data_IF_397596345618
#
_entry.id   IF_397596345618
#
_cell.length_a   1.000
_cell.length_b   1.000
_cell.length_c   1.000
_cell.angle_alpha   90.00
_cell.angle_beta   90.00
_cell.angle_gamma   90.00
#
_symmetry.space_group_name_H-M   'P 1'
#
loop_
_entity.id
_entity.type
_entity.pdbx_description
1 polymer ?
#
# COMPACT_ATOMS: atom_id res chain seq x y z
N UNK A 1 14.09 -23.80 -12.30
CA UNK A 1 13.67 -22.45 -10.83
C UNK A 1 12.35 -23.40 -10.52
N UNK A 2 12.61 -24.11 -8.85
CA UNK A 2 11.95 -24.46 -8.26
C UNK A 2 10.74 -23.70 -8.27
N UNK A 3 9.21 -24.29 -7.93
CA UNK A 3 8.65 -23.34 -7.04
C UNK A 3 7.67 -24.47 -6.34
N UNK A 4 7.37 -23.93 -4.85
CA UNK A 4 6.30 -24.78 -4.32
C UNK A 4 5.50 -24.29 -4.21
N UNK A 5 4.70 -25.19 -4.95
CA UNK A 5 2.92 -24.53 -5.57
C UNK A 5 1.65 -24.22 -4.30
N UNK A 6 2.15 -24.89 -2.49
CA UNK A 6 1.51 -24.81 -1.58
C UNK A 6 1.90 -23.65 -0.88
N UNK A 7 3.11 -23.06 -0.67
CA UNK A 7 3.06 -21.83 -0.27
C UNK A 7 2.45 -20.69 -1.43
N UNK A 8 3.24 -20.76 -2.20
CA UNK A 8 2.08 -19.73 -3.64
C UNK A 8 0.61 -19.74 -3.30
N UNK A 9 0.16 -20.93 -3.09
CA UNK A 9 -1.46 -21.00 -2.65
C UNK A 9 -1.74 -19.74 -1.29
N UNK A 10 -1.21 -20.06 -0.21
CA UNK A 10 -1.16 -19.48 0.61
C UNK A 10 -0.66 -18.06 1.11
N UNK A 11 0.05 -17.61 -0.19
CA UNK A 11 0.82 -16.26 -0.53
C UNK A 11 -1.05 -15.53 -0.99
N UNK A 12 -1.55 -16.38 -1.74
CA UNK A 12 -2.86 -15.82 -3.08
C UNK A 12 -3.65 -15.38 -1.91
N UNK A 13 -3.75 -16.64 -0.86
CA UNK A 13 -4.92 -16.63 0.01
C UNK A 13 -4.96 -15.32 1.26
N UNK A 14 -3.26 -14.89 1.76
CA UNK A 14 -2.96 -13.81 1.79
C UNK A 14 -3.65 -12.49 1.27
N UNK A 15 -3.47 -12.39 0.23
CA UNK A 15 -3.09 -11.27 -0.31
C UNK A 15 -5.09 -10.81 -0.21
N UNK A 16 -5.78 -11.92 -1.17
CA UNK A 16 -7.29 -11.90 -1.19
C UNK A 16 -7.80 -11.47 0.25
N UNK A 17 -7.04 -11.93 1.08
CA UNK A 17 -7.66 -11.51 2.78
C UNK A 17 -7.38 -10.08 3.25
N UNK A 18 -6.03 -9.80 2.72
CA UNK A 18 -5.96 -8.60 2.73
C UNK A 18 -6.30 -7.28 1.66
N UNK A 19 -6.55 -7.39 0.49
CA UNK A 19 -7.54 -6.58 -0.47
C UNK A 19 -9.41 -6.73 -0.19
N UNK A 20 -9.55 -7.14 0.66
CA UNK A 20 -11.06 -7.92 1.50
C UNK A 20 -11.87 -6.46 1.91
N UNK A 21 -11.09 -5.83 3.03
CA UNK A 21 -11.48 -4.81 3.09
C UNK A 21 -11.29 -3.48 2.65
N UNK A 22 -12.05 -2.22 3.10
CA UNK A 22 -11.62 -1.08 2.56
C UNK A 22 -10.53 -0.59 3.08
N UNK A 23 -9.32 -0.08 2.01
CA UNK A 23 -8.24 0.32 2.58
C UNK A 23 -8.11 1.39 3.75
N UNK A 24 -9.35 2.61 3.61
CA UNK A 24 -9.88 3.71 4.40
C UNK A 24 -10.33 2.85 5.85
N UNK A 25 -10.88 1.50 6.41
CA UNK A 25 -11.00 0.70 7.23
C UNK A 25 -10.02 0.01 8.24
N UNK A 26 -9.27 0.07 7.75
CA UNK A 26 -7.53 -0.87 7.99
C UNK A 26 -7.29 -0.26 9.24
N UNK A 27 -6.65 -0.83 9.80
CA UNK A 27 -5.69 -0.38 11.43
C UNK A 27 -4.61 -1.25 10.98
N UNK A 28 -3.32 0.11 11.06
CA UNK A 28 -2.07 -0.61 10.61
C UNK A 28 -1.27 -0.24 11.68
N UNK A 29 -0.60 -1.40 12.48
CA UNK A 29 0.30 -1.88 13.19
C UNK A 29 1.67 -1.81 12.76
N UNK A 30 2.81 -1.40 13.46
CA UNK A 30 4.10 -1.85 13.33
C UNK A 30 4.87 -2.20 14.89
N UNK A 31 5.34 -3.50 15.40
CA UNK A 31 6.07 -3.43 16.40
C UNK A 31 5.14 -2.97 17.59
N UNK A 32 3.89 -3.50 17.22
CA UNK A 32 2.93 -2.82 18.37
C UNK A 32 2.13 -1.79 18.72
N UNK A 33 2.88 -0.69 17.58
CA UNK A 33 2.25 0.75 17.83
C UNK A 33 1.88 1.14 16.60
N UNK A 34 0.54 1.46 16.91
CA UNK A 34 -0.35 2.22 16.19
C UNK A 34 0.64 3.09 14.67
N UNK A 35 0.30 2.81 13.37
CA UNK A 35 0.52 3.52 12.44
C UNK A 35 -0.31 4.77 11.89
N UNK A 36 -0.22 5.75 12.18
CA UNK A 36 -1.16 6.61 11.66
C UNK A 36 -0.94 7.46 9.92
N UNK A 37 -1.47 6.93 9.22
CA UNK A 37 -1.40 6.81 7.67
C UNK A 37 -2.73 8.07 7.34
N UNK A 38 -2.13 8.99 6.70
CA UNK A 38 -2.83 10.33 6.05
C UNK A 38 -3.85 9.60 4.87
N UNK A 39 -5.18 10.34 5.27
CA UNK A 39 -6.23 10.06 4.82
C UNK A 39 -6.37 10.54 3.38
N UNK A 40 -5.08 11.64 3.14
CA UNK A 40 -4.93 12.31 1.53
C UNK A 40 -4.45 10.97 0.87
N UNK A 41 -3.64 10.24 0.94
CA UNK A 41 -2.65 8.96 0.67
C UNK A 41 -3.60 7.69 0.41
N UNK A 42 -4.68 7.22 1.18
CA UNK A 42 -5.55 6.24 1.35
C UNK A 42 -6.41 6.77 -0.25
N UNK A 43 -7.17 8.17 -0.09
CA UNK A 43 -7.78 8.62 -1.32
C UNK A 43 -7.01 8.39 -2.40
N UNK A 44 -5.67 9.45 -2.44
CA UNK A 44 -4.82 8.77 -3.60
C UNK A 44 -4.92 7.92 -4.20
N UNK A 45 -4.35 6.36 -3.29
CA UNK A 45 -4.47 5.40 -3.78
C UNK A 45 -5.73 4.51 -4.74
N UNK A 46 -6.62 5.13 -3.49
CA UNK A 46 -8.54 4.54 -4.24
C UNK A 46 -8.04 5.09 -5.67
N UNK A 47 -7.93 6.11 -5.92
CA UNK A 47 -8.19 6.68 -7.12
C UNK A 47 -6.99 6.52 -8.36
N UNK A 48 -6.27 6.11 -7.80
CA UNK A 48 -5.06 5.19 -9.11
C UNK A 48 -6.01 4.22 -9.24
N UNK A 49 -6.60 3.16 -8.28
CA UNK A 49 -7.00 2.07 -8.53
C UNK A 49 -5.96 0.48 -8.28
N UNK A 50 -5.20 1.28 -7.26
CA UNK A 50 -4.15 0.49 -6.38
C UNK A 50 -4.95 -0.55 -5.51
N UNK A 51 -4.27 -1.75 -5.40
CA UNK A 51 -5.35 -2.36 -4.27
C UNK A 51 -4.44 -2.15 -2.69
N UNK A 52 -5.48 -3.22 -1.77
CA UNK A 52 -4.03 -2.87 -0.42
C UNK A 52 -2.81 -3.62 -0.35
N UNK A 53 -2.82 -4.50 -0.91
CA UNK A 53 -1.22 -5.14 -1.11
C UNK A 53 -0.42 -4.19 -1.74
N UNK A 54 -0.91 -3.67 -3.23
CA UNK A 54 0.20 -2.33 -3.49
C UNK A 54 0.21 -1.38 -2.81
N UNK A 55 -0.71 -0.73 -2.16
CA UNK A 55 -1.09 0.39 -0.70
C UNK A 55 0.59 -0.25 -0.02
N UNK A 56 0.28 -1.55 0.68
CA UNK A 56 1.69 -1.63 1.66
C UNK A 56 2.80 -2.31 1.31
N UNK A 57 2.91 -2.64 0.33
CA UNK A 57 4.14 -2.87 -0.31
C UNK A 57 5.41 -1.46 -0.94
N UNK A 58 4.38 -0.38 -1.15
CA UNK A 58 4.93 1.28 -1.66
C UNK A 58 5.35 1.77 -0.29
N UNK A 59 3.96 1.55 0.54
CA UNK A 59 4.10 2.69 1.97
C UNK A 59 5.17 2.02 3.20
N UNK A 60 5.28 0.80 3.15
CA UNK A 60 5.95 0.28 4.36
C UNK A 60 7.17 -0.74 3.91
N UNK A 61 7.54 -1.09 2.40
CA UNK A 61 8.51 -1.85 2.20
C UNK A 61 9.75 -1.14 1.62
N UNK A 62 9.32 0.39 1.48
CA UNK A 62 10.42 0.93 0.67
C UNK A 62 11.00 0.68 -0.71
N UNK A 63 9.99 0.16 -1.25
CA UNK A 63 10.18 -0.13 -2.90
C UNK A 63 10.11 1.52 -2.99
N UNK A 64 10.62 2.20 -3.65
CA UNK A 64 10.33 3.49 -4.20
C UNK A 64 9.42 3.88 -5.65
N UNK A 65 7.88 3.04 -4.89
CA UNK A 65 6.70 3.74 -5.53
C UNK A 65 6.60 5.12 -5.09
N UNK A 66 6.34 6.38 -5.36
CA UNK A 66 5.95 7.61 -5.27
C UNK A 66 6.79 8.47 -3.95
N UNK A 67 8.07 8.50 -4.77
CA UNK A 67 8.94 9.97 -4.23
C UNK A 67 8.11 10.79 -5.67
N UNK A 68 7.76 10.52 -6.43
CA UNK A 68 7.68 11.48 -7.87
C UNK A 68 6.07 12.19 -7.49
N UNK A 69 5.38 12.03 -7.08
CA UNK A 69 3.95 12.59 -6.79
C UNK A 69 3.86 14.05 -5.77
N UNK A 70 5.01 14.11 -5.23
CA UNK A 70 4.91 15.49 -4.10
C UNK A 70 6.23 16.53 -4.54
N UNK A 71 6.74 16.05 -5.80
CA UNK A 71 7.84 17.49 -5.96
C UNK A 71 7.42 18.43 -7.09
N UNK A 72 6.75 18.07 -8.06
CA UNK A 72 6.02 19.13 -8.65
C UNK A 72 4.74 19.96 -8.28
N UNK A 73 4.03 20.75 -7.19
CA UNK A 73 2.94 21.04 -7.23
C UNK A 73 3.81 22.50 -5.95
N UNK A 74 4.90 22.91 -5.76
CA UNK A 74 5.15 23.57 -5.17
C UNK A 74 6.05 24.85 -6.23
N UNK A 75 6.36 24.55 -7.29
CA UNK A 75 6.95 26.07 -8.08
C UNK A 75 6.10 25.81 -9.32
N UNK A 76 5.02 26.64 -8.86
CA UNK A 76 4.04 27.75 -9.66
C UNK A 76 4.09 28.93 -9.04
N UNK A 77 4.93 29.53 -8.90
CA UNK A 77 4.49 31.22 -8.74
C UNK A 77 6.20 31.86 -8.50
N UNK A 78 6.97 32.09 -9.72
CA UNK A 78 7.76 33.36 -9.98
C UNK A 78 8.40 33.23 -11.57
#
# INVERSE_FOLDING_TARGET
MKIDVDEAIATIQEWRALNKPELADMQFVRNGEPVVIDPEIVEEFRFIGLNNTDFIRSHFMGEEFYTTLTFEKGKRDA
#
